data_IF_143532807949
#
_entry.id   IF_143532807949
#
_cell.length_a   1.000
_cell.length_b   1.000
_cell.length_c   1.000
_cell.angle_alpha   90.00
_cell.angle_beta   90.00
_cell.angle_gamma   90.00
#
_symmetry.space_group_name_H-M   'P 1'
#
loop_
_entity.id
_entity.type
_entity.pdbx_description
1 polymer ?
#
# COMPACT_ATOMS: atom_id res chain seq x y z
N UNK A 1 52.65 -25.86 35.26
CA UNK A 1 52.24 -25.55 34.15
C UNK A 1 51.05 -25.55 33.52
N UNK A 2 50.03 -24.96 34.33
CA UNK A 2 48.71 -25.69 33.92
C UNK A 2 48.17 -24.51 32.44
N UNK A 3 48.15 -24.91 31.43
CA UNK A 3 47.65 -24.01 30.38
C UNK A 3 45.99 -24.24 30.03
N UNK A 4 45.66 -23.01 30.47
CA UNK A 4 44.06 -22.82 30.51
C UNK A 4 43.88 -22.33 29.10
N UNK A 5 43.21 -23.32 28.59
CA UNK A 5 42.57 -23.01 26.38
C UNK A 5 41.39 -22.71 27.15
N UNK A 6 41.10 -21.39 26.64
CA UNK A 6 39.85 -20.99 26.49
C UNK A 6 39.65 -20.89 25.06
N UNK A 7 38.12 -21.80 24.93
CA UNK A 7 37.13 -21.83 23.40
C UNK A 7 37.04 -20.55 23.15
N UNK A 8 37.36 -19.89 22.31
CA UNK A 8 36.61 -18.92 21.34
C UNK A 8 35.34 -18.70 21.13
N UNK A 9 34.49 -18.85 21.34
CA UNK A 9 32.61 -19.03 21.03
C UNK A 9 32.96 -17.99 19.78
N UNK A 10 32.43 -18.32 18.55
CA UNK A 10 32.63 -17.78 17.32
C UNK A 10 30.92 -17.24 17.47
N UNK A 11 30.40 -15.97 17.76
CA UNK A 11 28.96 -15.54 17.86
C UNK A 11 28.42 -15.52 16.33
N UNK A 12 27.98 -16.58 15.80
CA UNK A 12 27.67 -16.60 14.06
C UNK A 12 26.29 -15.37 14.65
N UNK A 13 26.60 -14.40 13.99
CA UNK A 13 25.29 -13.32 14.04
C UNK A 13 24.63 -14.08 12.30
N UNK A 14 23.42 -14.41 12.75
CA UNK A 14 22.78 -14.99 11.56
C UNK A 14 21.83 -13.59 11.13
N UNK A 15 22.69 -12.95 9.99
CA UNK A 15 21.03 -11.96 9.59
C UNK A 15 19.76 -13.06 8.62
N UNK A 16 19.05 -12.38 9.88
CA UNK A 16 17.87 -12.91 8.60
C UNK A 16 17.73 -12.04 7.64
N UNK A 17 17.46 -12.00 6.54
CA UNK A 17 16.83 -11.40 5.27
C UNK A 17 15.84 -10.42 5.62
N UNK A 18 15.59 -8.96 5.65
CA UNK A 18 14.50 -8.36 5.74
C UNK A 18 13.62 -9.04 4.68
N UNK A 19 12.34 -9.63 5.31
CA UNK A 19 11.72 -9.85 4.28
C UNK A 19 10.44 -8.79 4.27
N UNK A 20 10.24 -7.96 3.04
CA UNK A 20 9.11 -7.28 2.46
C UNK A 20 7.81 -7.52 3.07
N UNK A 21 7.12 -6.56 3.84
CA UNK A 21 5.72 -6.44 4.10
C UNK A 21 5.18 -6.96 3.45
N UNK A 22 4.05 -8.08 3.43
CA UNK A 22 3.52 -8.26 2.06
C UNK A 22 2.21 -7.95 1.80
N UNK A 23 2.06 -7.73 0.28
CA UNK A 23 1.08 -6.62 -0.09
C UNK A 23 -0.20 -6.85 0.10
N UNK A 24 -1.41 -6.08 0.52
CA UNK A 24 -2.44 -6.40 0.70
C UNK A 24 -3.47 -6.82 -0.57
N UNK A 25 -4.12 -7.86 -0.40
CA UNK A 25 -5.24 -8.16 -1.33
C UNK A 25 -6.32 -6.86 -1.90
N UNK A 26 -5.82 -6.42 -3.03
CA UNK A 26 -6.61 -5.42 -3.59
C UNK A 26 -7.32 -6.34 -4.68
N UNK A 27 -8.78 -6.34 -5.34
CA UNK A 27 -9.54 -5.17 -3.81
C UNK A 27 -10.01 -5.96 -2.86
N UNK A 28 -9.99 -5.96 -1.56
CA UNK A 28 -10.26 -6.33 -0.37
C UNK A 28 -11.60 -7.21 -0.48
N UNK A 29 -11.80 -8.28 -0.48
CA UNK A 29 -13.14 -9.24 -0.31
C UNK A 29 -13.96 -8.48 0.42
N UNK A 30 -15.21 -8.58 -0.27
CA UNK A 30 -16.60 -7.97 -0.17
C UNK A 30 -16.85 -6.57 0.90
N UNK A 31 -15.70 -5.68 0.12
CA UNK A 31 -15.30 -4.43 0.53
C UNK A 31 -15.06 -3.75 -0.21
N UNK A 32 -16.00 -2.49 -0.56
CA UNK A 32 -15.42 -0.92 -1.28
C UNK A 32 -13.70 -0.97 -1.13
N UNK A 33 -13.16 -0.77 -2.04
CA UNK A 33 -11.32 -0.55 -1.89
C UNK A 33 -11.08 0.84 -2.35
N UNK A 34 -10.66 1.14 -1.97
CA UNK A 34 -9.69 2.06 -2.67
C UNK A 34 -8.02 1.78 -3.09
N UNK A 35 -7.59 1.55 -3.77
CA UNK A 35 -5.77 1.37 -3.82
C UNK A 35 -5.47 3.01 -4.70
N UNK A 36 -4.14 3.13 -3.89
CA UNK A 36 -3.26 3.90 -4.02
C UNK A 36 -2.36 3.46 -4.38
N UNK A 37 -1.72 3.78 -5.99
CA UNK A 37 -0.60 3.15 -6.68
C UNK A 37 0.38 4.61 -6.57
N UNK A 38 1.89 3.95 -6.05
CA UNK A 38 2.26 5.41 -6.05
C UNK A 38 3.86 4.65 -5.75
N UNK A 39 5.02 5.78 -5.41
CA UNK A 39 6.27 5.62 -4.97
C UNK A 39 6.54 6.78 -3.93
N UNK A 40 7.10 6.27 -1.99
CA UNK A 40 7.30 6.74 -1.13
C UNK A 40 8.35 8.06 -1.96
N UNK A 41 9.01 7.80 -2.87
CA UNK A 41 10.23 8.98 -3.22
C UNK A 41 9.06 9.92 -4.40
N UNK A 42 8.40 9.79 -4.94
CA UNK A 42 7.64 10.69 -5.75
C UNK A 42 6.77 11.64 -5.31
N UNK A 43 7.48 13.11 -5.69
CA UNK A 43 6.79 13.90 -5.06
C UNK A 43 5.42 14.55 -4.91
N UNK A 44 4.36 14.32 -6.21
CA UNK A 44 2.86 14.32 -5.71
C UNK A 44 2.55 12.58 -5.29
N UNK A 45 3.37 12.05 -4.97
CA UNK A 45 2.81 10.56 -4.06
C UNK A 45 2.77 10.66 -2.78
N UNK A 46 4.01 11.54 -2.55
CA UNK A 46 4.08 11.95 -1.13
C UNK A 46 2.88 12.50 -0.75
N UNK A 47 2.81 13.86 -1.38
CA UNK A 47 1.31 14.68 -1.45
C UNK A 47 -0.10 13.64 -0.93
N UNK A 48 -0.38 12.28 -1.82
CA UNK A 48 -1.38 11.66 -1.41
C UNK A 48 -1.30 11.23 0.05
N UNK A 49 0.42 11.33 0.64
CA UNK A 49 0.15 10.51 2.30
C UNK A 49 -0.68 11.07 3.51
N UNK A 50 -0.67 12.05 3.08
CA UNK A 50 -1.81 12.62 4.34
C UNK A 50 -2.98 12.57 3.75
N UNK A 51 -3.45 12.46 2.90
CA UNK A 51 -4.42 12.05 2.28
C UNK A 51 -5.74 11.11 2.81
N UNK A 52 -4.57 10.01 2.36
CA UNK A 52 -4.35 8.26 2.64
C UNK A 52 -4.77 8.09 4.19
N UNK A 53 -3.62 8.80 4.78
CA UNK A 53 -3.80 8.85 6.33
C UNK A 53 -5.39 9.19 6.93
N UNK A 54 -5.46 10.27 6.27
CA UNK A 54 -7.01 10.60 7.03
C UNK A 54 -8.09 9.57 6.56
N UNK A 55 -7.75 9.24 4.88
CA UNK A 55 -9.07 8.25 4.31
C UNK A 55 -9.29 7.08 4.99
N UNK A 56 -8.12 6.80 5.97
CA UNK A 56 -7.74 5.09 6.79
C UNK A 56 -8.45 5.19 8.09
N UNK A 57 -8.54 6.29 8.74
CA UNK A 57 -9.12 6.89 9.87
C UNK A 57 -10.77 6.91 9.51
N UNK A 58 -10.78 7.62 8.56
CA UNK A 58 -12.69 8.25 8.59
C UNK A 58 -13.11 6.83 7.46
N UNK A 59 -12.49 5.96 7.24
CA UNK A 59 -13.28 4.88 6.34
C UNK A 59 -12.82 3.46 7.12
N UNK A 60 -12.32 3.57 8.34
CA UNK A 60 -12.15 2.40 8.99
C UNK A 60 -13.15 1.28 9.25
N UNK A 61 -13.31 0.02 8.91
CA UNK A 61 -14.24 -0.55 8.98
C UNK A 61 -15.17 -0.77 7.87
N UNK A 62 -15.26 0.17 7.28
CA UNK A 62 -16.07 0.37 6.06
C UNK A 62 -15.56 0.86 4.92
N UNK A 63 -14.42 0.88 4.45
CA UNK A 63 -13.85 0.67 3.16
C UNK A 63 -11.98 0.22 3.59
N UNK A 64 -11.85 -0.35 2.42
CA UNK A 64 -10.45 -0.84 1.93
C UNK A 64 -9.15 0.81 1.30
N UNK A 65 -8.90 1.01 2.22
CA UNK A 65 -7.69 2.37 1.82
C UNK A 65 -6.16 1.57 1.80
N UNK A 66 -5.66 1.82 0.55
CA UNK A 66 -4.43 0.75 0.59
C UNK A 66 -4.06 1.72 -0.30
N UNK A 67 -2.29 1.42 0.25
CA UNK A 67 -1.19 2.11 -0.60
C UNK A 67 -0.35 1.23 -1.27
N UNK A 68 0.09 1.10 -2.32
CA UNK A 68 0.97 0.28 -2.75
C UNK A 68 2.52 0.57 -4.00
N UNK A 69 4.10 0.72 -3.14
CA UNK A 69 4.65 1.43 -3.69
C UNK A 69 5.34 0.02 -4.41
N UNK A 70 5.37 0.99 -5.88
CA UNK A 70 5.38 0.28 -7.12
C UNK A 70 7.08 0.34 -7.42
N UNK A 71 7.73 1.17 -6.92
CA UNK A 71 8.72 1.24 -6.85
C UNK A 71 9.87 0.46 -6.15
N UNK A 72 9.30 -0.01 -5.02
CA UNK A 72 9.50 -1.34 -4.37
C UNK A 72 8.88 -2.63 -4.60
N UNK A 73 7.65 -2.47 -5.32
CA UNK A 73 7.42 -3.92 -6.06
C UNK A 73 6.88 -3.43 -7.65
N UNK A 74 8.01 -3.52 -7.99
CA UNK A 74 7.87 -3.03 -9.87
C UNK A 74 6.43 -4.05 -10.64
N UNK A 75 6.81 -5.42 -10.22
CA UNK A 75 5.18 -5.90 -10.97
C UNK A 75 4.31 -5.49 -11.03
N UNK A 76 3.74 -4.66 -9.90
CA UNK A 76 1.80 -4.45 -9.36
C UNK A 76 2.04 -3.25 -10.60
N UNK A 77 3.08 -2.35 -11.24
CA UNK A 77 2.44 -1.71 -12.05
C UNK A 77 2.17 -2.59 -13.33
N UNK A 78 2.83 -3.29 -13.33
CA UNK A 78 2.24 -4.11 -15.02
C UNK A 78 0.92 -4.77 -14.70
N UNK A 79 0.90 -5.19 -12.91
CA UNK A 79 -0.42 -6.21 -12.73
C UNK A 79 -1.69 -5.10 -12.74
N UNK A 80 -1.28 -3.54 -12.63
CA UNK A 80 -2.90 -2.78 -12.46
C UNK A 80 -2.65 -2.14 -13.57
N UNK A 81 -1.74 -2.72 -15.13
CA UNK A 81 -1.50 -1.35 -15.83
C UNK A 81 -1.19 -0.29 -15.33
N UNK A 82 -0.80 -0.25 -14.79
CA UNK A 82 0.10 1.47 -14.92
C UNK A 82 0.58 2.21 -16.00
N UNK A 83 0.08 3.95 -15.98
CA UNK A 83 0.86 4.20 -17.20
C UNK A 83 1.76 5.76 -16.40
N UNK A 84 1.20 6.36 -15.05
CA UNK A 84 1.77 6.98 -14.27
C UNK A 84 1.52 7.00 -12.92
N UNK A 85 2.59 7.60 -12.02
CA UNK A 85 2.21 7.35 -10.75
C UNK A 85 1.65 9.02 -10.02
N UNK A 86 1.24 8.89 -8.96
CA UNK A 86 0.30 8.25 -8.46
C UNK A 86 -1.03 8.42 -9.29
N UNK A 87 -1.49 6.80 -9.36
CA UNK A 87 -3.24 6.60 -9.48
C UNK A 87 -3.68 5.74 -8.49
N UNK A 88 -5.07 6.08 -8.24
CA UNK A 88 -6.40 6.14 -7.59
C UNK A 88 -7.17 4.95 -8.10
N UNK A 89 -7.30 3.87 -7.79
CA UNK A 89 -8.38 2.75 -8.65
C UNK A 89 -9.16 2.73 -7.47
N UNK A 90 -10.64 2.59 -7.99
CA UNK A 90 -11.63 2.43 -6.79
C UNK A 90 -12.30 1.25 -7.54
N UNK A 91 -12.55 0.28 -6.53
CA UNK A 91 -13.30 -0.51 -7.05
C UNK A 91 -14.91 -1.31 -5.57
N UNK A 92 -16.03 -1.60 -6.24
CA UNK A 92 -17.19 -1.74 -5.24
C UNK A 92 -17.05 -3.29 -4.66
N UNK A 93 -17.98 -3.49 -3.89
CA UNK A 93 -17.83 -4.48 -2.99
C UNK A 93 -17.69 -5.99 -3.60
N UNK A 94 -18.08 -6.04 -4.96
CA UNK A 94 -18.32 -7.30 -5.93
C UNK A 94 -16.46 -6.96 -6.19
N UNK A 95 -15.65 -6.26 -6.19
CA UNK A 95 -14.36 -6.39 -6.61
C UNK A 95 -13.95 -5.52 -8.19
N UNK A 96 -15.61 -5.33 -8.46
CA UNK A 96 -14.96 -4.91 -9.85
C UNK A 96 -14.30 -2.88 -9.67
N UNK A 97 -13.27 -2.89 -10.29
CA UNK A 97 -13.07 -1.43 -11.01
C UNK A 97 -13.91 -0.38 -11.26
N UNK A 98 -14.46 0.60 -10.87
CA UNK A 98 -15.21 1.23 -11.06
C UNK A 98 -14.98 2.85 -11.82
N UNK A 99 -13.77 3.14 -11.05
CA UNK A 99 -13.02 4.23 -11.32
C UNK A 99 -11.46 4.24 -11.27
N UNK A 100 -11.31 4.87 -12.02
CA UNK A 100 -9.66 5.46 -12.30
C UNK A 100 -9.17 7.04 -12.14
N UNK A 101 -8.29 7.42 -11.29
CA UNK A 101 -7.68 8.62 -11.52
C UNK A 101 -6.25 8.41 -11.54
N UNK A 102 -5.61 9.05 -12.52
CA UNK A 102 -4.36 9.60 -12.76
C UNK A 102 -3.45 10.96 -12.11
N UNK A 103 -2.60 10.91 -10.93
CA UNK A 103 -2.36 12.45 -10.48
C UNK A 103 -2.78 12.64 -9.03
N UNK A 104 -2.46 13.58 -8.41
CA UNK A 104 -2.72 13.67 -6.88
C UNK A 104 -4.16 13.86 -6.72
N UNK A 105 -4.66 13.41 -6.51
CA UNK A 105 -5.87 13.55 -6.05
C UNK A 105 -6.82 13.92 -4.44
N UNK A 106 -7.24 14.69 -4.51
CA UNK A 106 -7.39 15.76 -3.25
C UNK A 106 -8.75 14.50 -2.42
N UNK A 107 -8.99 14.74 -1.17
CA UNK A 107 -9.59 14.18 -0.53
C UNK A 107 -10.80 13.91 -0.56
N UNK A 108 -11.53 15.57 -0.56
CA UNK A 108 -13.38 15.84 -0.69
C UNK A 108 -13.83 14.93 -1.59
N UNK A 109 -13.03 14.83 -3.01
CA UNK A 109 -13.80 13.83 -4.25
C UNK A 109 -13.36 12.89 -3.65
N UNK A 110 -12.13 11.87 -3.38
CA UNK A 110 -12.36 10.35 -3.06
C UNK A 110 -13.27 10.13 -1.89
N UNK A 111 -13.43 11.17 -0.76
CA UNK A 111 -14.85 10.77 0.15
C UNK A 111 -16.17 10.74 -0.74
N UNK A 112 -16.37 11.66 -1.71
CA UNK A 112 -17.54 11.54 -2.73
C UNK A 112 -17.76 10.50 -3.01
N UNK A 113 -16.75 9.99 -3.50
CA UNK A 113 -16.42 8.45 -4.72
C UNK A 113 -16.95 7.53 -3.65
N UNK A 114 -15.91 7.12 -2.47
CA UNK A 114 -16.33 6.28 -2.01
C UNK A 114 -17.87 6.22 -1.48
N UNK A 115 -18.32 7.44 -0.81
CA UNK A 115 -19.56 7.18 0.21
C UNK A 115 -20.78 7.04 -1.26
N UNK A 116 -20.56 7.19 -2.03
CA UNK A 116 -21.34 6.57 -3.03
C UNK A 116 -21.37 4.88 -3.21
N UNK A 117 -20.10 4.73 -3.50
CA UNK A 117 -19.78 3.03 -3.63
C UNK A 117 -20.56 2.38 -2.56
N UNK A 118 -20.81 3.13 -0.96
CA UNK A 118 -21.03 2.05 0.45
C UNK A 118 -22.48 2.58 0.15
N UNK A 119 -23.04 3.67 -0.34
CA UNK A 119 -24.68 3.80 -0.75
C UNK A 119 -24.95 2.70 -1.29
N UNK A 120 -24.55 1.94 -2.47
CA UNK A 120 -25.02 0.66 -3.27
C UNK A 120 -25.32 -0.40 -2.41
#
# INVERSE_FOLDING_TARGET
>A
MLRFLMPLAALAILCLPAQAAPIPDVPAKDMVTMVDLGAKACIPCKMMMPVMDALEKEYAGKAAIVFIDVWENPDQSKKYGLKSIPTQIFYDRQGKEVLRHEGFFDKKPISEILDKLLAQ
#
